data_IF_305810514453
#
_entry.id   IF_305810514453
#
_cell.length_a   1.000
_cell.length_b   1.000
_cell.length_c   1.000
_cell.angle_alpha   90.00
_cell.angle_beta   90.00
_cell.angle_gamma   90.00
#
_symmetry.space_group_name_H-M   'P 1'
#
loop_
_entity.id
_entity.type
_entity.pdbx_description
1 polymer ?
#
# COMPACT_ATOMS: atom_id res chain seq x y z
N UNK A 1 -15.93 7.88 2.35
CA UNK A 1 -14.05 7.52 2.67
C UNK A 1 -14.33 6.17 2.19
N UNK A 2 -12.83 5.88 1.01
CA UNK A 2 -12.71 4.96 0.75
C UNK A 2 -12.01 4.14 1.61
N UNK A 3 -12.45 2.71 1.62
CA UNK A 3 -11.41 1.45 2.29
C UNK A 3 -10.60 0.99 1.85
N UNK A 4 -9.36 0.33 2.32
CA UNK A 4 -8.44 -0.15 1.53
C UNK A 4 -8.41 -1.85 2.38
N UNK A 5 -9.41 -2.55 1.11
CA UNK A 5 -9.32 -3.68 1.08
C UNK A 5 -8.10 -4.86 1.11
N UNK A 6 -7.78 -5.86 1.85
CA UNK A 6 -6.05 -7.03 1.82
C UNK A 6 -7.24 -7.45 0.84
N UNK A 7 -6.36 -7.76 -0.35
CA UNK A 7 -7.19 -8.86 -1.32
C UNK A 7 -6.04 -10.42 -1.56
N UNK A 8 -4.74 -9.96 -1.53
CA UNK A 8 -3.88 -11.02 -1.50
C UNK A 8 -2.65 -11.11 -0.60
N UNK A 9 -1.82 -11.69 -0.16
CA UNK A 9 -0.69 -12.14 0.49
C UNK A 9 -0.18 -13.18 -0.29
N UNK A 10 0.88 -13.10 -0.71
CA UNK A 10 2.13 -13.72 -1.71
C UNK A 10 3.63 -13.76 -0.87
N UNK A 11 3.39 -14.85 -0.60
CA UNK A 11 4.46 -15.08 -0.40
C UNK A 11 5.91 -16.19 -1.23
N UNK A 12 7.21 -15.02 -1.72
CA UNK A 12 8.43 -15.60 -2.49
C UNK A 12 9.29 -16.14 -1.88
N UNK A 13 8.82 -17.53 -1.54
CA UNK A 13 10.51 -18.45 -1.24
C UNK A 13 11.92 -18.19 -2.03
N UNK A 14 11.80 -18.24 -3.07
CA UNK A 14 13.17 -17.93 -3.79
C UNK A 14 13.48 -16.33 -3.60
N UNK A 15 12.82 -15.19 -3.39
CA UNK A 15 13.24 -13.90 -2.78
C UNK A 15 13.40 -13.85 -1.46
N UNK A 16 12.29 -14.64 -0.99
CA UNK A 16 12.13 -14.74 0.78
C UNK A 16 11.36 -13.61 1.03
N UNK A 17 10.84 -13.13 0.47
CA UNK A 17 9.48 -11.60 0.43
C UNK A 17 8.27 -11.99 0.45
N UNK A 18 7.52 -11.00 1.48
CA UNK A 18 6.25 -10.93 1.57
C UNK A 18 5.91 -9.87 0.79
N UNK A 19 4.53 -10.13 0.25
CA UNK A 19 3.78 -8.90 -0.65
C UNK A 19 2.14 -9.07 0.29
N UNK A 20 1.94 -7.49 0.19
CA UNK A 20 0.29 -7.53 0.86
C UNK A 20 0.04 -6.78 -0.56
N UNK A 21 -1.24 -7.43 -0.70
CA UNK A 21 -1.73 -6.41 -2.56
C UNK A 21 -3.40 -5.68 -1.58
N UNK A 22 -3.26 -4.64 -2.03
CA UNK A 22 -4.65 -3.86 -1.43
C UNK A 22 -5.29 -3.44 -2.23
N UNK A 23 -6.95 -3.68 -2.20
CA UNK A 23 -7.55 -2.95 -3.55
C UNK A 23 -8.40 -1.93 -2.74
N UNK A 24 -8.80 -1.14 -3.50
CA UNK A 24 -9.80 0.14 -2.67
C UNK A 24 -11.25 -0.08 -2.94
N UNK A 25 -12.33 -0.26 -2.05
CA UNK A 25 -13.64 -0.78 -2.30
C UNK A 25 -14.09 0.04 -3.07
N UNK A 26 -14.15 1.14 -3.49
CA UNK A 26 -14.64 2.28 -4.52
C UNK A 26 -14.55 2.41 -5.97
N UNK A 27 -12.93 2.33 -5.77
CA UNK A 27 -12.47 1.48 -7.47
C UNK A 27 -11.41 -0.03 -7.61
N UNK A 28 -12.24 -0.92 -7.99
CA UNK A 28 -11.54 -2.30 -8.29
C UNK A 28 -10.60 -2.33 -9.31
N UNK A 29 -9.94 -1.24 -10.01
CA UNK A 29 -9.15 -0.96 -10.69
C UNK A 29 -7.69 -0.44 -10.08
N UNK A 30 -7.77 0.04 -8.58
CA UNK A 30 -6.98 0.73 -8.00
C UNK A 30 -6.53 -0.17 -7.50
N UNK A 31 -5.24 -0.90 -7.52
CA UNK A 31 -4.30 -1.65 -6.39
C UNK A 31 -3.30 -0.92 -6.30
N UNK A 32 -2.91 -1.38 -4.65
CA UNK A 32 -1.48 -0.96 -3.82
C UNK A 32 -0.63 -2.47 -3.69
N UNK A 33 0.38 -2.49 -4.31
CA UNK A 33 1.14 -4.01 -3.86
C UNK A 33 2.45 -3.40 -3.03
N UNK A 34 2.31 -3.40 -1.65
CA UNK A 34 3.56 -3.55 -0.87
C UNK A 34 4.51 -4.13 -0.05
N UNK A 35 5.45 -4.51 0.14
CA UNK A 35 6.50 -5.31 0.21
C UNK A 35 5.87 -4.99 1.52
N UNK A 36 6.11 -6.75 2.70
CA UNK A 36 6.29 -6.46 3.49
C UNK A 36 7.18 -6.81 4.24
N UNK A 37 8.50 -6.15 4.94
CA UNK A 37 9.48 -6.26 5.37
C UNK A 37 9.13 -7.18 6.56
N UNK A 38 10.16 -7.98 7.04
CA UNK A 38 9.88 -8.79 7.98
C UNK A 38 9.63 -10.30 8.31
N UNK A 39 10.27 -11.27 8.38
CA UNK A 39 10.11 -12.93 7.66
C UNK A 39 9.45 -12.97 9.02
N UNK A 40 8.23 -12.77 9.27
CA UNK A 40 7.02 -13.80 9.79
C UNK A 40 7.07 -14.91 8.99
N UNK A 41 6.88 -15.62 9.85
CA UNK A 41 6.41 -17.68 9.69
C UNK A 41 5.14 -17.17 8.91
N UNK A 42 4.74 -18.01 8.04
CA UNK A 42 3.59 -17.90 7.38
C UNK A 42 2.09 -17.68 8.30
N UNK A 43 2.23 -18.38 9.34
CA UNK A 43 1.45 -18.34 10.48
C UNK A 43 0.82 -16.55 10.63
N UNK A 44 1.94 -15.56 11.17
CA UNK A 44 1.92 -14.38 11.54
C UNK A 44 1.80 -13.43 10.36
N UNK A 45 2.42 -14.01 9.03
CA UNK A 45 1.92 -13.39 7.76
C UNK A 45 0.90 -12.19 7.95
N UNK A 46 -0.08 -12.28 8.39
CA UNK A 46 -1.92 -11.72 8.98
C UNK A 46 -1.64 -10.55 9.25
N UNK A 47 -1.08 -10.96 10.52
CA UNK A 47 -0.50 -9.83 11.52
C UNK A 47 0.66 -8.85 11.19
N UNK A 48 1.54 -9.28 10.31
CA UNK A 48 2.34 -8.48 9.93
C UNK A 48 1.83 -7.24 8.66
N UNK A 49 0.72 -8.17 7.49
CA UNK A 49 0.12 -7.56 6.44
C UNK A 49 -0.44 -6.16 7.16
N UNK A 50 -1.24 -6.38 8.09
CA UNK A 50 -1.89 -5.43 8.96
C UNK A 50 -1.75 -4.47 9.25
N UNK A 51 -0.30 -4.93 10.57
CA UNK A 51 0.46 -3.67 10.90
C UNK A 51 1.20 -2.75 9.63
N UNK A 52 1.58 -3.57 8.68
CA UNK A 52 2.48 -2.59 7.54
C UNK A 52 1.27 -1.69 6.93
N UNK A 53 0.26 -2.23 7.00
CA UNK A 53 -1.08 -0.85 6.28
C UNK A 53 -1.43 0.19 7.63
N UNK A 54 -1.38 -0.88 8.55
CA UNK A 54 -1.37 0.71 9.74
C UNK A 54 -0.47 1.74 10.02
N UNK A 55 0.93 1.17 9.42
CA UNK A 55 2.15 1.96 9.82
C UNK A 55 2.08 3.16 8.43
N UNK A 56 1.90 2.23 7.26
CA UNK A 56 1.25 3.14 5.91
C UNK A 56 0.37 4.12 6.16
N UNK A 57 -1.18 3.58 7.01
CA UNK A 57 -1.70 4.94 7.08
C UNK A 57 -1.25 6.02 7.59
N UNK A 58 -0.40 5.56 9.05
CA UNK A 58 0.10 6.65 9.67
C UNK A 58 0.94 7.53 9.28
N UNK A 59 2.11 6.97 7.99
CA UNK A 59 2.90 7.83 7.29
C UNK A 59 2.09 8.32 6.70
N UNK A 60 1.01 7.94 5.95
CA UNK A 60 0.02 9.08 4.89
C UNK A 60 -1.08 10.16 5.81
N UNK A 61 -1.36 9.74 7.00
CA UNK A 61 -1.89 11.09 7.55
C UNK A 61 -0.64 11.72 8.10
N UNK A 62 0.83 11.66 8.60
CA UNK A 62 1.95 12.14 8.66
C UNK A 62 2.09 13.10 7.62
N UNK A 63 1.63 12.80 6.26
CA UNK A 63 2.50 13.97 4.91
C UNK A 63 1.71 15.17 4.74
N UNK A 64 2.38 16.29 4.52
CA UNK A 64 1.79 17.40 3.97
C UNK A 64 1.59 17.15 2.55
N UNK A 65 0.32 16.97 2.01
CA UNK A 65 -0.59 17.30 0.72
C UNK A 65 -0.16 18.46 -0.12
N UNK A 66 0.95 18.66 -0.80
CA UNK A 66 1.11 19.90 -1.29
C UNK A 66 0.90 19.40 -3.47
N UNK A 67 -0.15 20.00 -3.97
CA UNK A 67 -0.55 19.67 -5.16
C UNK A 67 0.90 20.74 -5.53
N UNK A 68 1.36 19.86 -7.35
CA UNK A 68 2.08 20.32 -8.29
C UNK A 68 1.62 21.84 -8.56
N UNK A 69 2.26 22.76 -9.13
CA UNK A 69 1.74 23.96 -9.59
C UNK A 69 1.17 23.48 -10.96
N UNK A 70 -0.01 24.03 -11.55
CA UNK A 70 -0.78 24.07 -12.41
C UNK A 70 0.60 25.10 -14.05
N UNK A 71 1.63 24.58 -14.63
CA UNK A 71 2.10 25.37 -15.52
C UNK A 71 0.97 25.16 -16.76
N UNK A 72 0.63 26.60 -16.60
CA UNK A 72 -0.27 27.10 -17.83
C UNK A 72 0.91 27.38 -19.32
N UNK A 73 0.77 26.04 -19.89
CA UNK A 73 1.54 26.17 -21.72
C UNK A 73 0.55 27.42 -22.62
N UNK A 74 -0.36 28.22 -21.97
CA UNK A 74 -0.47 29.08 -23.12
C UNK A 74 -0.65 30.45 -22.77
N UNK A 75 0.74 30.79 -23.36
CA UNK A 75 1.67 31.87 -23.93
C UNK A 75 2.39 31.88 -24.60
N UNK A 76 2.63 31.65 -25.91
CA UNK A 76 3.01 31.90 -27.37
C UNK A 76 2.27 32.58 -28.56
#
# INVERSE_FOLDING_TARGET
MARLLVTALTHDLAAKTSRVTLRWDDDPGKVLSREVADASALADAGAAARNAVRRLAAELAAIEVATAPVVDETET
#
